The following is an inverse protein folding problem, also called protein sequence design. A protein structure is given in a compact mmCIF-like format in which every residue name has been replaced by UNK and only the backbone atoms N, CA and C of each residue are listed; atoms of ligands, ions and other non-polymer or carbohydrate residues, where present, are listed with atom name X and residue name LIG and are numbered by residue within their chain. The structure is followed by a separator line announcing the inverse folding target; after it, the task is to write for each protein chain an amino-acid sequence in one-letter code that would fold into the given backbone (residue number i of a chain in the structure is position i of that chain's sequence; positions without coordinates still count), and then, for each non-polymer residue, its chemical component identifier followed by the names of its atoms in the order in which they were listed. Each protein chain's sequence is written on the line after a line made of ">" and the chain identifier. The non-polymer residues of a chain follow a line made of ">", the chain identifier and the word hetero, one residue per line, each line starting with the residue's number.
data_IF_217439463510
#
_entry.id   IF_217439463510
#
_cell.length_a   1.000
_cell.length_b   1.000
_cell.length_c   1.000
_cell.angle_alpha   90.00
_cell.angle_beta   90.00
_cell.angle_gamma   90.00
#
_symmetry.space_group_name_H-M   'P 1'
#
loop_
_entity.id
_entity.type
_entity.pdbx_description
1 polymer ?
#
# COMPACT_ATOMS: atom_id res chain seq x y z
N UNK A 1 -9.13 6.86 -21.73
CA UNK A 1 -9.00 6.81 -19.89
C UNK A 1 -7.99 7.85 -19.72
N UNK A 2 -8.31 8.40 -18.92
CA UNK A 2 -7.27 9.52 -18.16
C UNK A 2 -7.28 9.60 -16.46
N UNK A 3 -5.99 8.89 -16.57
CA UNK A 3 -5.58 8.89 -14.89
C UNK A 3 -4.88 10.06 -13.63
N UNK A 4 -5.45 10.30 -12.72
CA UNK A 4 -4.38 11.02 -12.21
C UNK A 4 -4.11 10.29 -10.88
N UNK A 5 -2.57 10.27 -11.47
CA UNK A 5 -1.96 9.44 -10.04
C UNK A 5 -1.29 10.40 -8.71
N UNK A 6 -1.31 9.85 -8.23
CA UNK A 6 -0.49 10.50 -6.82
C UNK A 6 0.07 9.13 -5.84
N UNK A 7 1.18 9.61 -5.55
CA UNK A 7 1.74 8.66 -4.09
C UNK A 7 2.60 9.43 -3.56
N UNK A 8 3.44 8.98 -1.92
CA UNK A 8 3.98 9.47 -1.26
C UNK A 8 3.76 11.05 -0.81
N UNK A 9 2.74 11.13 -0.73
CA UNK A 9 1.63 12.23 0.03
C UNK A 9 2.51 12.51 1.03
N UNK A 10 2.25 11.46 1.84
CA UNK A 10 2.64 11.19 3.77
C UNK A 10 1.87 12.59 4.37
N UNK A 11 0.49 12.15 4.40
CA UNK A 11 -0.51 13.05 4.94
C UNK A 11 -0.09 13.14 6.16
N UNK A 12 -0.57 13.86 6.95
CA UNK A 12 -0.17 14.42 8.35
C UNK A 12 -1.43 14.87 8.76
N UNK A 13 -2.43 14.61 10.23
CA UNK A 13 -2.97 15.76 10.37
C UNK A 13 -3.14 17.28 10.35
N UNK A 14 -1.59 17.61 10.65
CA UNK A 14 -1.40 19.25 10.39
C UNK A 14 -1.26 19.51 9.17
N UNK A 15 -1.05 18.91 8.02
CA UNK A 15 -1.24 19.15 6.44
C UNK A 15 -1.92 19.05 5.72
N UNK A 16 -2.69 20.04 4.93
CA UNK A 16 -3.70 20.25 4.25
C UNK A 16 -2.89 19.87 3.01
N UNK A 17 -3.58 19.30 2.45
CA UNK A 17 -3.73 18.98 0.86
C UNK A 17 -4.71 18.54 0.49
N UNK A 18 -5.41 19.10 -0.89
CA UNK A 18 -6.39 18.04 -1.68
C UNK A 18 -6.25 17.80 -2.62
N UNK A 19 -7.43 17.32 -3.52
CA UNK A 19 -6.60 16.59 -4.56
C UNK A 19 -7.02 18.03 -5.48
N UNK A 20 -6.25 18.46 -6.87
CA UNK A 20 -6.54 19.47 -8.00
C UNK A 20 -8.06 18.52 -8.64
N UNK A 21 -8.93 19.73 -8.66
CA UNK A 21 -10.00 18.53 -9.98
C UNK A 21 -9.50 18.83 -10.98
N UNK A 22 -9.32 18.08 -11.79
CA UNK A 22 -9.24 17.52 -13.54
C UNK A 22 -9.99 16.87 -14.25
N UNK A 23 -9.76 16.57 -15.49
CA UNK A 23 -10.78 15.84 -16.16
C UNK A 23 -10.94 14.94 -16.21
N UNK A 24 -9.29 13.99 -15.33
CA UNK A 24 -9.28 12.91 -15.51
C UNK A 24 -10.80 11.36 -14.98
N UNK A 25 -10.44 10.38 -15.33
CA UNK A 25 -11.92 9.58 -15.34
C UNK A 25 -11.44 8.73 -13.68
N UNK A 26 -10.40 8.42 -13.46
CA UNK A 26 -9.83 7.83 -12.09
C UNK A 26 -8.55 8.55 -11.16
N UNK A 27 -8.78 8.76 -10.16
CA UNK A 27 -7.72 8.55 -9.61
C UNK A 27 -6.92 7.35 -9.14
N UNK A 28 -5.90 7.35 -8.74
CA UNK A 28 -4.91 6.57 -8.83
C UNK A 28 -4.01 6.58 -7.07
N UNK A 29 -4.46 6.38 -5.72
CA UNK A 29 -3.33 7.09 -5.00
C UNK A 29 -2.27 5.37 -4.77
N UNK A 30 -1.38 5.44 -4.93
CA UNK A 30 -0.16 4.37 -5.18
C UNK A 30 0.80 4.28 -4.18
N UNK A 31 0.26 3.99 -2.90
CA UNK A 31 1.00 4.36 -1.50
C UNK A 31 1.43 5.45 -1.26
N UNK A 32 1.64 5.23 0.41
CA UNK A 32 2.58 6.44 1.28
C UNK A 32 1.62 7.57 1.28
N UNK A 33 0.45 7.13 1.60
CA UNK A 33 -0.85 8.47 1.01
C UNK A 33 -0.74 8.98 2.84
N UNK A 34 -0.53 7.76 3.85
CA UNK A 34 -0.55 8.54 5.02
C UNK A 34 -0.81 7.11 6.08
N UNK A 35 -0.44 7.29 6.91
CA UNK A 35 -0.03 6.14 8.10
C UNK A 35 -1.89 6.08 8.67
N UNK A 36 -1.80 4.41 8.85
CA UNK A 36 -2.36 3.87 9.22
C UNK A 36 -3.98 4.07 8.53
N UNK A 37 -5.16 3.93 8.54
CA UNK A 37 -6.58 4.66 8.12
C UNK A 37 -6.71 6.12 7.61
N UNK A 38 -5.74 7.05 7.64
CA UNK A 38 -5.65 7.95 7.69
C UNK A 38 -5.92 8.78 6.51
N UNK A 39 -4.88 7.91 5.50
CA UNK A 39 -4.90 8.12 3.94
C UNK A 39 -6.12 7.39 2.91
N UNK A 40 -6.68 6.28 3.58
CA UNK A 40 -8.04 6.26 3.07
C UNK A 40 -9.38 7.00 3.65
N UNK A 41 -8.93 7.31 4.71
CA UNK A 41 -10.41 8.03 5.38
C UNK A 41 -10.42 9.88 4.46
N UNK A 42 -9.07 10.06 4.31
CA UNK A 42 -8.73 11.28 3.71
C UNK A 42 -9.07 11.11 1.92
N UNK A 43 -8.69 10.01 1.43
CA UNK A 43 -9.29 9.57 -0.14
C UNK A 43 -10.50 9.73 -0.44
N UNK A 44 -11.67 9.04 0.76
CA UNK A 44 -12.72 8.68 0.51
C UNK A 44 -13.71 10.13 0.67
N UNK A 45 -13.08 11.20 1.66
CA UNK A 45 -13.84 13.00 1.33
C UNK A 45 -13.13 13.12 -0.09
N UNK A 46 -11.79 12.93 -0.62
CA UNK A 46 -11.68 13.28 -1.67
C UNK A 46 -12.37 12.86 -2.92
N UNK A 47 -13.05 11.51 -3.17
CA UNK A 47 -13.26 10.85 -4.23
C UNK A 47 -14.74 11.10 -3.73
N UNK A 48 -15.49 11.44 -2.66
CA UNK A 48 -17.04 12.38 -2.33
C UNK A 48 -16.75 13.91 -3.22
N UNK A 49 -16.21 14.47 -2.33
CA UNK A 49 -15.56 16.16 -3.05
C UNK A 49 -15.29 16.30 -4.69
N UNK A 50 -14.92 15.55 -4.96
CA UNK A 50 -14.78 15.24 -6.70
C UNK A 50 -15.38 14.94 -7.57
N UNK A 51 -16.82 13.66 -6.36
CA UNK A 51 -17.77 12.79 -7.32
C UNK A 51 -16.33 11.52 -8.65
N UNK A 52 -15.47 11.11 -7.89
CA UNK A 52 -14.40 10.35 -8.80
C UNK A 52 -13.96 9.20 -8.14
N UNK A 53 -14.64 8.07 -8.69
CA UNK A 53 -13.90 6.80 -8.15
C UNK A 53 -12.19 6.73 -8.01
N UNK A 54 -11.70 6.23 -7.26
CA UNK A 54 -9.86 5.84 -6.31
C UNK A 54 -9.66 4.85 -6.67
N UNK A 55 -8.86 3.92 -6.53
CA UNK A 55 -7.90 3.05 -6.64
C UNK A 55 -6.97 3.44 -5.32
N UNK A 56 -7.03 2.62 -4.36
CA UNK A 56 -6.27 2.93 -3.63
C UNK A 56 -5.09 1.27 -3.13
N UNK A 57 -4.04 2.04 -3.07
CA UNK A 57 -3.41 0.55 -3.02
C UNK A 57 -2.02 1.45 -1.87
N UNK A 58 -1.79 0.46 -0.86
CA UNK A 58 -1.15 1.02 0.71
C UNK A 58 0.58 0.82 -0.05
N UNK A 59 1.29 1.48 0.78
CA UNK A 59 2.40 1.23 0.50
C UNK A 59 3.09 1.00 2.07
N UNK A 60 4.63 1.28 2.10
CA UNK A 60 4.82 1.12 3.74
C UNK A 60 4.57 1.70 4.90
N UNK A 61 4.03 3.13 4.28
CA UNK A 61 4.02 4.13 5.60
C UNK A 61 2.73 4.13 6.33
N UNK A 62 1.76 3.09 5.61
CA UNK A 62 0.35 3.34 5.71
C UNK A 62 0.70 2.04 7.41
N UNK A 63 1.49 0.88 7.27
CA UNK A 63 2.02 0.22 8.04
C UNK A 63 2.76 0.57 9.43
N UNK A 64 2.84 1.41 9.50
CA UNK A 64 3.62 2.06 10.47
C UNK A 64 3.16 2.08 11.66
N UNK A 65 3.47 1.61 12.93
CA UNK A 65 2.56 1.67 13.93
C UNK A 65 1.20 0.42 14.28
N UNK A 66 1.28 -0.08 12.75
CA UNK A 66 -0.52 -1.52 12.48
C UNK A 66 0.37 -2.50 11.95
N UNK A 67 -0.71 -3.80 12.36
CA UNK A 67 -0.12 -4.85 12.09
C UNK A 67 -0.91 -5.18 10.45
N UNK A 68 0.34 -5.76 9.80
CA UNK A 68 0.06 -6.43 8.47
C UNK A 68 -0.33 -7.84 8.46
N UNK A 69 -1.37 -8.47 8.33
CA UNK A 69 -2.27 -7.57 7.01
C UNK A 69 -3.83 -7.37 7.38
N UNK A 70 -4.49 -6.74 8.92
CA UNK A 70 -5.17 -6.57 9.52
C UNK A 70 -6.14 -5.07 8.82
N UNK A 71 -4.78 -4.27 8.64
CA UNK A 71 -5.20 -2.79 8.19
C UNK A 71 -5.64 -2.84 6.35
N UNK A 72 -5.26 -3.78 6.07
CA UNK A 72 -5.95 -3.47 4.79
C UNK A 72 -7.39 -4.44 4.39
N UNK A 73 -7.68 -5.50 5.37
CA UNK A 73 -9.03 -5.52 5.67
C UNK A 73 -9.86 -4.68 6.10
N UNK A 74 -9.35 -4.20 7.43
CA UNK A 74 -9.86 -2.80 8.12
C UNK A 74 -10.37 -1.33 6.99
N UNK A 75 -9.73 -1.43 5.76
CA UNK A 75 -9.37 -0.73 5.36
C UNK A 75 -10.63 -0.21 4.01
N UNK A 76 -10.71 -2.19 3.18
CA UNK A 76 -11.64 -2.92 2.65
C UNK A 76 -13.16 -2.48 3.71
N UNK A 77 -12.96 -2.64 4.37
CA UNK A 77 -14.53 -2.78 5.76
C UNK A 77 -15.07 -1.32 5.50
N UNK A 78 -13.89 -0.29 5.69
CA UNK A 78 -14.14 1.41 5.60
C UNK A 78 -14.78 1.43 4.31
N UNK A 79 -14.32 1.08 3.46
CA UNK A 79 -14.33 1.67 2.26
C UNK A 79 -15.63 1.30 1.57
N UNK A 80 -16.37 0.50 1.87
CA UNK A 80 -17.67 -0.54 1.82
C UNK A 80 -18.61 0.98 1.15
N UNK A 81 -19.48 0.85 0.35
CA UNK A 81 -20.45 1.75 -0.53
C UNK A 81 -19.99 3.36 -0.95
N UNK A 82 -18.51 3.16 -0.70
CA UNK A 82 -17.92 4.52 -0.83
C UNK A 82 -17.64 4.85 -2.61
N UNK A 83 -16.39 5.63 -2.91
CA UNK A 83 -15.81 5.84 -4.19
C UNK A 83 -14.47 5.23 -4.21
N UNK A 84 -14.35 4.46 -3.01
CA UNK A 84 -12.66 4.21 -3.25
C UNK A 84 -12.57 2.64 -3.21
N UNK A 85 -11.58 1.86 -4.63
CA UNK A 85 -11.69 1.00 -4.48
C UNK A 85 -9.97 -0.21 -3.50
N UNK A 86 -9.83 -0.42 -2.40
CA UNK A 86 -8.53 -0.77 -2.52
C UNK A 86 -8.40 -2.01 -2.65
N UNK A 87 -7.09 -1.83 -3.47
CA UNK A 87 -6.73 -3.15 -3.81
C UNK A 87 -5.18 -3.56 -3.53
N UNK A 88 -5.31 -4.87 -2.86
CA UNK A 88 -4.17 -5.61 -2.58
C UNK A 88 -3.96 -7.57 -3.15
N UNK A 89 -3.18 -7.71 -4.02
CA UNK A 89 -3.10 -8.68 -4.55
C UNK A 89 -4.79 -9.12 -4.89
N UNK A 90 -5.35 -8.21 -6.03
CA UNK A 90 -6.87 -7.60 -6.48
C UNK A 90 -6.61 -7.18 -7.89
N UNK A 91 -7.24 -6.67 -8.58
CA UNK A 91 -7.64 -6.00 -9.38
C UNK A 91 -9.39 -5.57 -9.66
N UNK A 92 -9.29 -4.28 -10.43
CA UNK A 92 -10.24 -3.42 -10.32
C UNK A 92 -10.81 -3.58 -11.83
N UNK A 93 -11.64 -3.85 -12.66
CA UNK A 93 -11.92 -3.36 -14.01
C UNK A 93 -13.08 -2.33 -14.21
N UNK A 94 -12.01 -1.46 -14.88
CA UNK A 94 -12.98 0.09 -15.02
C UNK A 94 -13.14 0.30 -16.74
N UNK A 95 -14.32 -0.37 -17.46
CA UNK A 95 -14.34 -0.51 -18.66
C UNK A 95 -13.73 -1.56 -19.72
N UNK A 96 -13.07 -1.09 -20.50
CA UNK A 96 -12.15 -2.28 -20.89
C UNK A 96 -10.39 -2.06 -20.45
N UNK A 97 -10.03 -1.83 -19.29
CA UNK A 97 -9.05 -1.95 -18.65
C UNK A 97 -8.83 -2.38 -17.51
N UNK A 98 -8.33 -3.25 -17.03
CA UNK A 98 -7.98 -3.68 -15.67
C UNK A 98 -6.89 -3.16 -15.34
N UNK A 99 -6.76 -3.16 -14.09
CA UNK A 99 -6.00 -2.45 -12.90
C UNK A 99 -5.61 -3.16 -12.14
N UNK A 100 -4.33 -3.42 -11.44
CA UNK A 100 -4.16 -5.23 -10.91
C UNK A 100 -2.86 -3.58 -9.65
N UNK A 101 -3.49 -4.19 -8.44
CA UNK A 101 -2.79 -3.45 -7.57
C UNK A 101 -2.15 -4.11 -6.28
N UNK A 102 -1.14 -4.37 -5.62
CA UNK A 102 -0.89 -4.64 -4.63
C UNK A 102 0.44 -4.13 -4.01
N UNK A 103 0.53 -4.36 -2.70
CA UNK A 103 1.84 -3.77 -2.33
C UNK A 103 2.73 -4.41 -2.34
N UNK A 104 4.05 -4.51 -3.03
CA UNK A 104 5.42 -5.02 -3.18
C UNK A 104 6.02 -4.15 -2.20
N UNK A 105 6.78 -5.53 -1.72
CA UNK A 105 8.56 -5.40 -0.84
C UNK A 105 9.69 -5.96 -1.82
N UNK A 106 10.72 -5.10 -1.57
CA UNK A 106 11.59 -5.78 -2.14
C UNK A 106 12.54 -7.06 -2.02
N UNK A 107 12.75 -7.64 -3.27
CA UNK A 107 13.32 -8.70 -3.26
C UNK A 107 15.04 -8.95 -2.63
N UNK A 108 15.59 -7.98 -2.60
CA UNK A 108 16.58 -7.47 -2.43
C UNK A 108 17.91 -7.80 -3.23
N UNK A 109 17.61 -7.83 -4.86
CA UNK A 109 18.22 -8.77 -5.61
C UNK A 109 18.90 -7.08 -6.65
N UNK A 110 18.49 -6.17 -6.10
CA UNK A 110 19.42 -5.15 -7.22
C UNK A 110 20.57 -5.14 -7.66
N UNK A 111 21.39 -5.50 -6.63
CA UNK A 111 23.00 -5.23 -6.85
C UNK A 111 23.31 -7.12 -7.00
N UNK A 112 21.82 -8.31 -7.79
CA UNK A 112 22.45 -9.13 -7.29
C UNK A 112 22.08 -10.34 -6.47
N UNK A 113 22.42 -11.80 -6.68
CA UNK A 113 22.12 -12.47 -5.34
C UNK A 113 23.34 -12.49 -5.00
N UNK A 114 24.73 -12.43 -5.10
CA UNK A 114 25.62 -12.38 -4.20
C UNK A 114 25.82 -11.50 -3.25
N UNK A 115 25.17 -10.17 -3.38
CA UNK A 115 24.95 -9.28 -2.57
C UNK A 115 23.96 -9.24 -2.45
N UNK A 116 22.71 -10.05 -1.99
CA UNK A 116 21.70 -10.28 -1.42
C UNK A 116 21.48 -10.16 0.22
N UNK A 117 22.20 -10.82 0.98
CA UNK A 117 22.77 -10.98 2.00
C UNK A 117 22.80 -9.76 2.94
N UNK A 118 24.03 -9.07 2.26
CA UNK A 118 24.24 -8.07 2.97
C UNK A 118 23.58 -6.79 2.33
N UNK A 119 22.61 -6.87 1.40
CA UNK A 119 21.22 -5.83 1.21
C UNK A 119 20.55 -5.98 2.37
N UNK A 120 19.82 -7.17 2.68
CA UNK A 120 19.09 -7.59 3.46
C UNK A 120 19.73 -6.75 4.98
N UNK A 121 20.44 -7.64 5.50
CA UNK A 121 21.19 -7.15 6.82
C UNK A 121 21.33 -5.53 6.94
N UNK A 122 22.08 -4.65 5.74
CA UNK A 122 22.03 -3.26 5.92
C UNK A 122 20.46 -2.84 5.93
N UNK A 123 19.20 -3.13 5.03
CA UNK A 123 18.48 -3.01 5.15
C UNK A 123 17.39 -2.58 6.66
N UNK A 124 17.23 -3.94 7.03
CA UNK A 124 17.50 -4.34 8.16
C UNK A 124 17.87 -3.73 9.80
N UNK A 125 18.55 -3.29 9.73
CA UNK A 125 19.97 -1.97 10.96
C UNK A 125 19.37 -0.42 10.29
N UNK A 126 19.25 -0.38 9.36
CA UNK A 126 19.38 1.31 8.67
C UNK A 126 17.81 1.35 8.10
N UNK A 127 16.84 0.87 7.37
CA UNK A 127 15.51 1.13 7.02
C UNK A 127 14.42 1.20 8.51
N UNK A 128 13.61 2.18 8.40
CA UNK A 128 12.43 1.98 9.61
C UNK A 128 11.62 1.00 9.31
N UNK A 129 11.18 1.05 8.06
CA UNK A 129 10.44 -0.06 8.04
C UNK A 129 10.21 -1.75 9.20
N UNK A 130 11.67 -2.06 9.37
CA UNK A 130 11.76 -3.36 9.84
C UNK A 130 12.09 -3.06 11.43
N UNK A 131 11.56 -1.56 11.93
CA UNK A 131 11.86 -1.51 13.35
C UNK A 131 9.84 -1.17 13.54
N UNK A 132 9.54 -0.56 12.72
CA UNK A 132 7.65 -0.25 13.28
C UNK A 132 6.43 -1.01 12.15
N UNK A 133 7.03 -1.89 11.49
CA UNK A 133 6.06 -2.66 10.68
C UNK A 133 6.09 -3.68 11.67
N UNK A 134 4.95 -3.64 12.17
CA UNK A 134 4.65 -5.37 12.37
C UNK A 134 4.18 -6.87 11.23
N UNK A 135 4.77 -7.95 11.76
CA UNK A 135 4.32 -8.53 10.50
C UNK A 135 2.63 -9.26 11.70
N UNK A 136 2.10 -9.75 10.94
CA UNK A 136 1.02 -11.06 11.57
C UNK A 136 0.59 -11.62 12.77
N UNK A 137 2.20 -11.69 13.36
CA UNK A 137 2.77 -12.54 14.57
C UNK A 137 2.61 -11.27 15.60
N UNK A 138 2.92 -9.77 15.08
CA UNK A 138 3.02 -8.89 16.26
C UNK A 138 4.29 -8.49 16.24
N UNK A 139 5.59 -9.25 15.58
CA UNK A 139 7.02 -9.14 15.14
C UNK A 139 7.53 -8.48 14.56
N UNK A 140 8.19 -7.40 14.74
CA UNK A 140 8.93 -6.85 14.14
C UNK A 140 9.14 -7.21 12.35
N UNK A 141 9.06 -6.63 11.22
CA UNK A 141 9.25 -7.14 10.00
C UNK A 141 10.64 -7.49 10.09
N UNK A 142 10.87 -7.78 8.89
CA UNK A 142 12.42 -8.89 8.71
C UNK A 142 12.54 -8.68 7.13
N UNK A 143 13.96 -8.33 6.95
CA UNK A 143 14.76 -8.30 5.32
C UNK A 143 14.39 -10.20 5.25
N UNK A 144 14.17 -10.37 5.02
CA UNK A 144 14.02 -11.80 4.48
C UNK A 144 13.22 -11.71 2.51
N UNK A 145 13.96 -13.16 1.87
CA UNK A 145 13.74 -12.84 0.43
C UNK A 145 11.94 -13.22 0.08
N UNK A 146 11.48 -12.40 -0.36
CA UNK A 146 10.22 -13.45 -1.11
C UNK A 146 10.15 -14.58 -1.00
N UNK A 147 8.97 -14.99 -0.72
CA UNK A 147 8.38 -16.42 -1.07
C UNK A 147 7.85 -16.54 -2.44
N UNK A 148 8.85 -17.56 -2.74
CA UNK A 148 8.26 -18.19 -4.50
C UNK A 148 7.02 -18.09 -4.99
N UNK A 149 6.32 -17.44 -5.48
CA UNK A 149 4.97 -16.85 -6.00
C UNK A 149 4.13 -18.82 -6.40
N UNK A 150 5.09 -19.85 -6.32
CA UNK A 150 4.36 -21.23 -6.64
C UNK A 150 3.89 -21.72 -4.94
N UNK A 151 3.78 -21.30 -4.20
CA UNK A 151 3.39 -20.86 -2.66
C UNK A 151 2.01 -20.83 -2.24
N UNK A 152 1.26 -21.52 -2.57
CA UNK A 152 -0.29 -20.92 -2.20
C UNK A 152 -0.88 -19.67 -1.74
N UNK A 153 -1.87 -19.47 -3.00
CA UNK A 153 -2.29 -18.01 -2.79
C UNK A 153 -3.31 -17.39 -2.06
N UNK A 154 -2.83 -17.58 -0.41
CA UNK A 154 -3.27 -17.01 0.62
C UNK A 154 -2.69 -16.98 1.92
N UNK A 155 -1.25 -16.11 1.73
CA UNK A 155 -0.72 -15.15 3.25
C UNK A 155 -0.01 -14.69 2.83
N UNK A 156 -0.18 -13.01 3.26
CA UNK A 156 0.93 -11.98 3.65
C UNK A 156 2.01 -12.78 4.33
N UNK A 157 2.98 -12.59 4.17
CA UNK A 157 4.01 -12.66 5.12
C UNK A 157 3.91 -13.67 6.32
N UNK A 158 3.58 -15.01 6.62
CA UNK A 158 3.83 -15.72 8.18
C UNK A 158 5.12 -15.76 7.99
N UNK A 159 5.24 -15.77 9.74
CA UNK A 159 6.45 -15.97 10.29
C UNK A 159 6.51 -17.00 10.32
N UNK A 160 7.58 -18.10 10.53
CA UNK A 160 7.77 -19.99 10.77
C UNK A 160 7.67 -19.94 11.71
#
# INVERSE_FOLDING_TARGET
>A
MKLHVLSDLHLRPSYEFSIPATDADLIVLAGDIGRGLHGVRWAMAEAARLNKPVVYVFGNHEFYTCTFPDLVEEARRLTVGSLVHVLENEQLTWGAVRILGCTLWTDFLLYGEELREECMALAESVLYDYQVVQSADGEPLRARPPRSATGNRGAGWKPA
#
